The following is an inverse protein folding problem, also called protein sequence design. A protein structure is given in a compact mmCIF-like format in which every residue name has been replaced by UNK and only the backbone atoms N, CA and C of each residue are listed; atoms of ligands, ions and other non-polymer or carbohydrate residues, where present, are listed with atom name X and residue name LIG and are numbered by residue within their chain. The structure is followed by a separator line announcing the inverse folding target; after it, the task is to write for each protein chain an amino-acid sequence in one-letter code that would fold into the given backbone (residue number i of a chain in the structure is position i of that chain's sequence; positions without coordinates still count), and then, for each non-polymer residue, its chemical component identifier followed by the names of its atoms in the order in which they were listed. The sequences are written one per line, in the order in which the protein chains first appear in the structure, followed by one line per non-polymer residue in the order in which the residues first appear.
data_IF_400730907853
#
_entry.id   IF_400730907853
#
_cell.length_a   1.000
_cell.length_b   1.000
_cell.length_c   1.000
_cell.angle_alpha   90.00
_cell.angle_beta   90.00
_cell.angle_gamma   90.00
#
_symmetry.space_group_name_H-M   'P 1'
#
loop_
_entity.id
_entity.type
_entity.pdbx_description
1 polymer ?
#
# COMPACT_ATOMS: atom_id res chain seq x y z
N UNK A 1 -2.63 20.19 6.85
CA UNK A 1 -1.75 19.61 7.34
C UNK A 1 -0.99 19.77 6.34
N UNK A 2 0.63 19.59 6.82
CA UNK A 2 1.64 19.81 5.03
C UNK A 2 2.45 18.11 4.69
N UNK A 3 2.66 18.36 3.66
CA UNK A 3 2.83 16.55 3.80
C UNK A 3 4.48 16.35 4.25
N UNK A 4 5.29 17.18 4.93
CA UNK A 4 6.52 16.77 5.39
C UNK A 4 5.74 16.28 7.02
N UNK A 5 4.59 16.42 7.63
CA UNK A 5 4.06 16.09 8.48
C UNK A 5 3.22 14.47 8.47
N UNK A 6 2.88 14.36 7.48
CA UNK A 6 1.97 13.41 6.84
C UNK A 6 3.54 11.95 6.70
N UNK A 7 4.57 12.46 5.79
CA UNK A 7 5.75 11.69 5.52
C UNK A 7 6.64 11.08 6.97
N UNK A 8 6.77 11.93 7.80
CA UNK A 8 7.61 12.00 9.29
C UNK A 8 6.78 11.25 10.29
N UNK A 9 5.13 11.77 9.63
CA UNK A 9 4.39 10.40 11.05
C UNK A 9 4.25 9.10 10.86
N UNK A 10 4.38 8.47 9.18
CA UNK A 10 4.17 7.85 8.45
C UNK A 10 5.94 6.75 8.40
N UNK A 11 6.71 7.51 8.59
CA UNK A 11 7.57 7.15 8.84
C UNK A 11 8.14 6.28 10.35
N UNK A 12 7.96 7.60 11.23
CA UNK A 12 7.81 7.00 12.14
C UNK A 12 6.95 5.82 12.71
N UNK A 13 5.93 5.77 12.58
CA UNK A 13 4.84 4.46 12.57
C UNK A 13 5.33 3.35 12.02
N UNK A 14 6.18 3.41 10.90
CA UNK A 14 6.81 2.12 9.75
C UNK A 14 8.06 1.83 10.78
N UNK A 15 8.77 2.71 11.14
CA UNK A 15 9.79 2.17 12.06
C UNK A 15 9.91 1.37 13.43
N UNK A 16 8.76 2.21 14.16
CA UNK A 16 8.23 1.87 15.65
C UNK A 16 7.50 0.68 15.23
N UNK A 17 6.62 0.34 14.59
CA UNK A 17 5.87 -0.71 14.23
C UNK A 17 6.22 -1.88 14.62
N UNK A 18 5.83 -2.80 15.59
CA UNK A 18 6.04 -4.25 15.60
C UNK A 18 5.47 -5.19 14.81
N UNK A 19 4.47 -4.48 14.00
CA UNK A 19 3.91 -5.49 12.90
C UNK A 19 4.77 -4.97 11.81
N UNK A 20 5.48 -4.14 11.81
CA UNK A 20 6.15 -4.68 10.62
C UNK A 20 7.57 -5.41 10.51
N UNK A 21 7.16 -6.56 11.29
CA UNK A 21 8.10 -7.55 11.84
C UNK A 21 7.75 -8.67 11.41
N UNK A 22 8.42 -9.68 11.36
CA UNK A 22 7.96 -11.28 11.36
C UNK A 22 7.51 -11.70 12.74
N UNK A 23 6.61 -11.70 13.48
CA UNK A 23 6.48 -12.55 14.28
C UNK A 23 7.15 -13.80 14.86
N UNK A 24 7.41 -13.67 15.77
CA UNK A 24 8.35 -15.19 16.17
C UNK A 24 7.35 -16.10 16.17
N UNK A 25 5.96 -15.83 16.70
CA UNK A 25 5.04 -17.18 16.83
C UNK A 25 4.41 -17.63 15.49
N UNK A 26 4.49 -17.08 14.34
CA UNK A 26 4.15 -17.28 12.66
C UNK A 26 5.12 -17.29 11.79
N UNK A 27 6.72 -16.99 12.72
CA UNK A 27 7.70 -17.00 11.48
C UNK A 27 8.15 -18.40 10.68
N UNK A 28 8.35 -18.49 9.75
CA UNK A 28 8.30 -19.99 8.95
C UNK A 28 9.51 -20.31 9.18
N UNK A 29 10.44 -19.87 9.59
CA UNK A 29 11.86 -20.58 10.27
C UNK A 29 12.62 -19.72 11.50
N UNK A 30 13.34 -20.20 12.25
CA UNK A 30 14.17 -18.83 12.99
C UNK A 30 14.98 -17.89 12.33
N UNK A 31 15.35 -17.98 11.42
CA UNK A 31 16.01 -17.64 10.28
C UNK A 31 15.36 -15.94 10.30
N UNK A 32 14.08 -15.98 9.96
CA UNK A 32 13.21 -15.25 9.60
C UNK A 32 12.33 -14.65 10.73
N UNK A 33 12.58 -14.84 12.09
CA UNK A 33 11.79 -14.48 13.37
C UNK A 33 12.01 -12.98 13.87
N UNK A 34 11.21 -11.94 13.36
CA UNK A 34 11.72 -10.51 14.01
C UNK A 34 12.15 -10.07 12.83
N UNK A 35 12.29 -10.95 11.54
CA UNK A 35 12.87 -9.94 10.57
C UNK A 35 12.15 -8.56 10.14
N UNK A 36 12.55 -7.33 9.69
CA UNK A 36 12.06 -6.84 9.54
C UNK A 36 11.41 -6.54 7.92
N UNK A 37 9.96 -6.03 7.86
CA UNK A 37 9.84 -6.03 6.24
C UNK A 37 9.89 -4.95 5.43
N UNK A 38 9.43 -4.11 5.84
CA UNK A 38 9.57 -2.62 5.16
C UNK A 38 10.62 -1.82 6.02
N UNK A 39 11.20 -0.93 4.84
CA UNK A 39 12.39 0.34 4.70
C UNK A 39 10.79 1.36 5.22
N UNK A 40 11.76 2.72 5.13
CA UNK A 40 11.03 3.77 4.94
C UNK A 40 10.33 4.08 3.86
N UNK A 41 9.10 4.72 4.28
CA UNK A 41 7.94 4.80 2.95
C UNK A 41 8.39 5.88 2.10
N UNK A 42 7.76 5.76 0.85
CA UNK A 42 8.28 6.72 -0.13
C UNK A 42 6.70 7.18 -0.22
N UNK A 43 7.04 8.62 -0.80
CA UNK A 43 5.74 9.34 -0.58
C UNK A 43 5.44 9.95 -1.99
N UNK A 44 4.52 10.33 -2.97
CA UNK A 44 3.85 10.80 -3.77
C UNK A 44 2.99 11.83 -3.87
N UNK A 45 3.08 12.85 -3.83
CA UNK A 45 1.72 13.84 -4.08
C UNK A 45 1.01 14.40 -5.34
N UNK A 46 -0.46 13.91 -5.67
CA UNK A 46 -0.76 14.88 -6.91
C UNK A 46 -1.90 15.22 -6.49
N UNK A 47 -2.57 16.11 -7.72
CA UNK A 47 -3.85 16.73 -7.60
C UNK A 47 -4.99 15.44 -8.61
N UNK A 48 -6.05 15.45 -7.74
CA UNK A 48 -7.12 14.67 -8.25
C UNK A 48 -7.75 15.33 -9.74
N UNK A 49 -7.21 16.88 -10.26
CA UNK A 49 -7.14 17.40 -11.34
C UNK A 49 -6.45 16.87 -12.45
N UNK A 50 -5.50 16.45 -12.12
CA UNK A 50 -4.17 16.12 -12.98
C UNK A 50 -5.05 14.41 -13.99
N UNK A 51 -4.67 15.66 -15.64
CA UNK A 51 -5.38 15.33 -16.81
C UNK A 51 -4.77 13.99 -16.65
N UNK A 52 -3.90 13.18 -16.89
CA UNK A 52 -3.29 11.57 -16.54
C UNK A 52 -4.79 10.58 -16.18
N UNK A 53 -5.57 11.43 -15.10
CA UNK A 53 -6.76 10.50 -14.55
C UNK A 53 -7.48 10.19 -15.62
N UNK A 54 -8.05 11.03 -16.16
CA UNK A 54 -9.22 11.39 -17.83
C UNK A 54 -7.99 9.94 -18.65
N UNK A 55 -6.75 10.46 -18.78
CA UNK A 55 -6.34 9.13 -19.98
C UNK A 55 -6.67 7.90 -19.24
N UNK A 56 -6.55 7.31 -18.05
CA UNK A 56 -6.80 6.07 -17.77
C UNK A 56 -8.07 5.25 -18.33
N UNK A 57 -9.09 6.45 -18.36
CA UNK A 57 -10.36 5.91 -17.67
C UNK A 57 -10.32 5.27 -19.72
N UNK A 58 -9.43 5.80 -20.75
CA UNK A 58 -9.68 5.48 -21.85
C UNK A 58 -9.56 3.62 -21.99
N UNK A 59 -10.04 3.02 -23.09
CA UNK A 59 -10.30 1.68 -22.69
C UNK A 59 -9.18 1.04 -23.61
N UNK A 60 -8.00 1.95 -24.26
CA UNK A 60 -6.86 1.69 -24.82
C UNK A 60 -5.90 1.60 -23.96
N UNK A 61 -6.01 1.84 -22.70
CA UNK A 61 -5.04 2.35 -21.30
C UNK A 61 -5.61 1.32 -20.31
N UNK A 62 -6.44 1.64 -19.71
CA UNK A 62 -7.51 1.20 -18.49
C UNK A 62 -8.76 1.04 -18.68
N UNK A 63 -9.44 1.95 -18.71
CA UNK A 63 -11.02 1.68 -19.38
C UNK A 63 -11.45 1.61 -18.14
N UNK A 64 -13.19 1.41 -18.39
CA UNK A 64 -14.00 1.07 -17.66
C UNK A 64 -14.02 1.02 -16.14
N UNK A 65 -13.18 0.20 -15.98
CA UNK A 65 -12.42 -0.59 -14.69
C UNK A 65 -12.03 0.51 -13.54
N UNK A 66 -10.95 1.89 -14.45
CA UNK A 66 -10.43 2.81 -13.63
C UNK A 66 -11.11 3.63 -12.92
N UNK A 67 -11.71 3.73 -11.47
CA UNK A 67 -12.38 4.65 -10.93
C UNK A 67 -11.22 5.76 -10.63
N UNK A 68 -11.72 7.34 -11.15
CA UNK A 68 -11.14 8.52 -10.87
C UNK A 68 -11.04 8.85 -9.64
N UNK A 69 -10.24 8.98 -9.23
CA UNK A 69 -9.73 9.69 -7.67
C UNK A 69 -11.39 10.98 -7.22
N UNK A 70 -12.09 11.56 -7.96
CA UNK A 70 -13.09 12.71 -8.23
C UNK A 70 -14.11 11.67 -7.23
N UNK A 71 -13.84 10.56 -8.61
CA UNK A 71 -15.35 9.55 -8.01
C UNK A 71 -15.63 8.39 -6.42
N UNK A 72 -14.20 8.79 -6.10
CA UNK A 72 -13.54 7.83 -5.22
C UNK A 72 -13.71 8.94 -4.04
N UNK A 73 -13.67 10.15 -3.93
CA UNK A 73 -14.10 11.44 -2.85
C UNK A 73 -14.07 12.20 -3.34
N UNK A 74 -15.54 12.76 -3.94
CA UNK A 74 -15.81 14.00 -4.62
C UNK A 74 -15.47 15.15 -3.61
N UNK A 75 -15.09 16.12 -3.88
CA UNK A 75 -14.27 17.32 -3.21
C UNK A 75 -13.00 17.22 -2.89
N UNK A 76 -12.44 15.81 -3.08
CA UNK A 76 -11.18 15.55 -3.02
C UNK A 76 -10.26 16.30 -3.93
N UNK A 77 -9.16 16.98 -3.30
CA UNK A 77 -8.01 17.52 -4.00
C UNK A 77 -7.06 17.34 -4.09
N UNK A 78 -6.72 16.20 -3.43
CA UNK A 78 -5.09 15.72 -3.59
C UNK A 78 -4.92 14.17 -3.35
N UNK A 79 -4.28 13.26 -4.60
CA UNK A 79 -4.25 12.27 -4.25
C UNK A 79 -2.90 11.85 -3.20
N UNK A 80 -2.87 10.73 -3.13
CA UNK A 80 -1.50 10.48 -1.82
C UNK A 80 -1.21 9.58 -1.51
N UNK A 81 -0.12 9.12 -2.52
CA UNK A 81 0.35 7.62 -2.72
C UNK A 81 1.53 7.50 -2.27
N UNK A 82 1.37 6.13 -1.38
CA UNK A 82 2.83 5.60 -1.06
C UNK A 82 3.40 4.35 -1.54
N UNK A 83 4.79 4.06 -0.91
CA UNK A 83 5.48 2.90 -1.76
C UNK A 83 6.23 2.28 -0.34
N UNK A 84 5.89 1.33 0.45
CA UNK A 84 7.04 0.57 1.20
C UNK A 84 7.91 -0.92 0.40
N UNK A 85 8.99 0.05 0.77
CA UNK A 85 10.47 -0.85 -0.20
C UNK A 85 9.91 -1.96 1.11
N UNK A 86 10.15 -3.75 0.16
CA UNK A 86 11.07 -4.33 0.70
C UNK A 86 12.61 -4.21 1.65
N UNK A 87 12.62 -4.70 3.03
CA UNK A 87 14.24 -4.22 3.24
C UNK A 87 15.44 -5.00 2.55
N UNK A 88 16.42 -4.72 2.43
CA UNK A 88 17.74 -5.57 1.70
C UNK A 88 17.67 -6.98 1.90
N UNK A 89 17.32 -6.97 3.20
CA UNK A 89 17.44 -8.70 3.85
C UNK A 89 16.89 -9.29 3.37
N UNK A 90 14.93 -8.84 3.08
CA UNK A 90 13.93 -9.50 1.93
C UNK A 90 14.05 -9.68 0.64
N UNK A 91 14.64 -8.34 -0.23
CA UNK A 91 15.22 -8.53 -0.84
C UNK A 91 16.52 -9.78 -1.57
N UNK A 92 17.17 -9.58 -0.88
CA UNK A 92 18.65 -10.34 -1.18
C UNK A 92 17.77 -11.84 -1.00
N UNK A 93 16.92 -11.94 0.10
CA UNK A 93 17.00 -13.75 0.29
C UNK A 93 15.96 -14.09 -0.72
N UNK A 94 14.86 -13.15 -1.60
CA UNK A 94 13.96 -13.65 -2.72
C UNK A 94 15.38 -13.78 -3.95
N UNK A 95 16.47 -13.37 -4.13
CA UNK A 95 17.14 -13.84 -5.28
C UNK A 95 18.28 -15.19 -5.14
N UNK A 96 18.17 -15.64 -4.36
CA UNK A 96 19.01 -16.87 -3.85
C UNK A 96 18.32 -18.48 -4.68
N UNK A 97 16.87 -17.88 -4.70
CA UNK A 97 16.48 -19.21 -5.60
C UNK A 97 15.79 -18.47 -6.35
N UNK A 98 15.63 -19.35 -7.84
CA UNK A 98 15.28 -18.93 -8.97
C UNK A 98 13.28 -19.49 -9.45
N UNK A 99 12.97 -20.95 -9.06
CA UNK A 99 11.85 -21.12 -8.39
C UNK A 99 11.15 -20.76 -7.86
N UNK A 100 11.46 -20.37 -6.36
CA UNK A 100 10.95 -20.78 -4.72
C UNK A 100 10.94 -19.68 -4.26
N UNK A 101 10.11 -18.71 -3.81
CA UNK A 101 10.06 -17.52 -3.16
C UNK A 101 10.59 -17.87 -1.71
N UNK A 102 11.85 -16.70 -1.39
CA UNK A 102 12.18 -17.01 -0.10
C UNK A 102 11.06 -17.12 1.27
N UNK A 103 11.35 -17.38 2.48
CA UNK A 103 10.70 -17.54 3.33
C UNK A 103 10.52 -15.84 3.89
N UNK A 104 11.18 -15.05 3.89
CA UNK A 104 11.19 -13.27 3.87
C UNK A 104 10.12 -13.03 2.86
N UNK A 105 10.34 -12.69 1.83
CA UNK A 105 9.48 -12.52 0.87
C UNK A 105 8.03 -13.10 0.76
N UNK A 106 7.62 -14.57 1.30
CA UNK A 106 6.53 -14.85 1.84
C UNK A 106 5.78 -13.97 3.09
N UNK A 107 6.67 -13.72 4.04
CA UNK A 107 6.27 -13.02 5.21
C UNK A 107 5.74 -11.38 4.61
N UNK A 108 6.89 -11.00 3.79
CA UNK A 108 6.19 -9.86 3.22
C UNK A 108 5.14 -9.61 2.38
N UNK A 109 4.58 -10.83 1.53
CA UNK A 109 3.52 -10.66 1.19
C UNK A 109 2.19 -10.86 1.57
N UNK A 110 2.45 -11.91 2.99
CA UNK A 110 0.96 -12.00 3.61
C UNK A 110 0.92 -10.94 4.97
N UNK A 111 1.61 -10.91 5.56
CA UNK A 111 1.81 -10.08 6.59
C UNK A 111 2.48 -8.43 6.69
N UNK A 112 2.92 -8.31 5.33
CA UNK A 112 3.29 -7.06 5.15
C UNK A 112 2.04 -6.39 3.86
N UNK A 113 1.39 -6.86 3.63
CA UNK A 113 0.20 -6.83 3.31
C UNK A 113 -1.06 -5.95 3.57
N UNK A 114 -1.27 -6.74 5.21
CA UNK A 114 -1.79 -6.29 6.33
C UNK A 114 -1.24 -5.36 6.62
N UNK A 115 0.12 -5.03 6.87
CA UNK A 115 0.87 -3.73 7.35
C UNK A 115 0.54 -2.68 6.54
N UNK A 116 0.77 -2.53 5.34
CA UNK A 116 0.20 -2.46 4.07
C UNK A 116 -1.01 -1.05 4.38
N UNK A 117 -2.01 -2.19 4.54
CA UNK A 117 -3.53 -1.56 5.42
C UNK A 117 -3.72 -0.68 6.67
N UNK A 118 -2.69 -1.37 7.30
CA UNK A 118 -2.65 -0.97 8.92
C UNK A 118 -2.04 0.96 8.89
N UNK A 119 -0.89 1.18 7.75
CA UNK A 119 -0.71 2.70 7.28
C UNK A 119 -1.68 2.92 6.84
N UNK A 120 -2.34 2.44 5.96
CA UNK A 120 -3.48 3.39 4.99
C UNK A 120 -4.32 4.21 6.09
N UNK A 121 -4.77 3.06 7.05
CA UNK A 121 -5.74 3.15 8.08
C UNK A 121 -5.16 4.52 9.14
N UNK A 122 -4.09 4.63 9.41
CA UNK A 122 -3.62 4.98 10.35
C UNK A 122 -3.25 6.43 9.63
N UNK A 123 -3.23 6.96 7.88
CA UNK A 123 -3.20 7.63 7.61
C UNK A 123 -4.14 8.27 7.37
N UNK A 124 -5.49 7.54 6.49
CA UNK A 124 -6.98 8.07 6.71
C UNK A 124 -7.44 8.83 7.92
N UNK A 125 -7.38 7.85 9.23
CA UNK A 125 -8.00 8.61 10.69
C UNK A 125 -7.17 9.91 11.05
N UNK A 126 -5.93 9.81 11.02
CA UNK A 126 -4.82 11.15 10.78
C UNK A 126 -5.31 12.11 10.48
N UNK A 127 -6.00 12.62 8.89
CA UNK A 127 -6.58 12.63 8.34
C UNK A 127 -8.04 13.68 8.83
N UNK A 128 -8.83 12.42 9.54
CA UNK A 128 -10.03 12.83 9.49
C UNK A 128 -10.00 13.15 10.78
N UNK A 129 -8.98 13.01 11.63
CA UNK A 129 -9.13 13.76 13.06
C UNK A 129 -8.54 15.22 12.33
N UNK A 130 -7.94 15.53 11.71
CA UNK A 130 -7.55 16.91 10.94
C UNK A 130 -8.84 17.43 10.36
N UNK A 131 -9.77 16.83 10.37
CA UNK A 131 -11.19 18.25 10.18
C UNK A 131 -10.61 17.19 8.51
N UNK A 132 -10.14 16.86 7.63
CA UNK A 132 -10.30 16.24 6.49
C UNK A 132 -11.01 15.16 6.27
N UNK A 133 -11.91 14.72 4.69
CA UNK A 133 -11.95 13.83 4.20
C UNK A 133 -11.57 12.94 3.72
N UNK A 134 -10.82 11.54 3.79
CA UNK A 134 -9.91 10.52 3.16
C UNK A 134 -11.02 9.59 2.92
N UNK A 135 -10.69 9.00 1.89
CA UNK A 135 -10.71 7.58 1.39
C UNK A 135 -9.72 6.24 0.85
N UNK A 136 -9.38 5.37 1.49
CA UNK A 136 -8.73 4.64 1.15
C UNK A 136 -9.40 3.61 0.07
N UNK A 137 -9.09 3.63 -1.42
CA UNK A 137 -9.98 3.14 -2.01
C UNK A 137 -10.19 1.56 -1.97
N UNK A 138 -8.77 0.89 -1.81
CA UNK A 138 -8.83 -0.84 -1.41
C UNK A 138 -10.16 -1.10 -0.18
N UNK A 139 -10.50 -0.56 0.25
CA UNK A 139 -11.29 -0.26 1.55
C UNK A 139 -12.37 0.17 1.51
N UNK A 140 -13.19 0.87 0.11
CA UNK A 140 -13.93 1.28 0.49
C UNK A 140 -14.84 0.17 -0.49
N UNK A 141 -16.13 0.28 -0.34
CA UNK A 141 -17.24 -0.62 -0.91
C UNK A 141 -17.67 -0.58 -2.21
N UNK A 142 -17.12 0.96 -3.07
CA UNK A 142 -16.84 0.72 -4.53
C UNK A 142 -15.87 0.11 -4.68
N UNK A 143 -14.87 -0.24 -4.00
CA UNK A 143 -13.94 -1.61 -4.71
C UNK A 143 -14.43 -3.01 -5.45
N UNK A 144 -14.08 -3.46 -5.91
CA UNK A 144 -14.58 -4.63 -6.18
C UNK A 144 -13.75 -5.06 -6.96
N UNK A 145 -13.35 -6.67 -6.49
CA UNK A 145 -12.38 -7.81 -6.68
C UNK A 145 -13.25 -8.78 -7.90
N UNK A 146 -12.76 -8.53 -9.01
CA UNK A 146 -13.38 -9.66 -9.85
C UNK A 146 -12.24 -10.69 -10.36
N UNK A 147 -12.84 -11.84 -10.64
CA UNK A 147 -12.30 -12.93 -10.93
C UNK A 147 -13.19 -13.96 -11.75
N UNK A 148 -12.72 -14.18 -12.77
CA UNK A 148 -13.08 -14.96 -14.28
C UNK A 148 -11.90 -16.53 -14.49
N UNK A 149 -12.24 -17.01 -15.23
CA UNK A 149 -11.51 -18.66 -15.02
C UNK A 149 -10.26 -18.34 -15.79
N UNK A 150 -9.96 -17.00 -16.34
CA UNK A 150 -8.64 -16.97 -17.41
C UNK A 150 -7.99 -15.22 -16.58
N UNK A 151 -8.62 -14.38 -16.07
CA UNK A 151 -7.89 -13.28 -15.42
C UNK A 151 -8.94 -12.73 -13.86
N UNK A 152 -8.13 -11.53 -13.21
CA UNK A 152 -7.87 -10.92 -12.63
C UNK A 152 -8.32 -10.09 -12.71
N UNK A 153 -9.55 -9.22 -12.66
CA UNK A 153 -9.70 -7.69 -12.55
C UNK A 153 -9.77 -6.56 -10.77
N UNK A 154 -9.28 -6.21 -11.14
CA UNK A 154 -9.36 -4.63 -9.87
C UNK A 154 -10.28 -3.78 -10.34
N UNK A 155 -10.88 -3.53 -10.15
CA UNK A 155 -11.41 -1.86 -9.63
C UNK A 155 -11.95 -1.12 -8.64
#
# INVERSE_FOLDING_TARGET
MDKEYIIKLASSFVEDSTDNRVNKNIALSTSVAGMKIFDEPIFAFGSTDDPYFQLLENQSIVGKHFINPKKWLPGGKTVISFFLPFTESVRKSNTRDRCWPSEGWLHGRIEGHEFLLKVSLMLKQTLEEAGYKAVVPFLDEKYHNRSGENYYEYS
#
